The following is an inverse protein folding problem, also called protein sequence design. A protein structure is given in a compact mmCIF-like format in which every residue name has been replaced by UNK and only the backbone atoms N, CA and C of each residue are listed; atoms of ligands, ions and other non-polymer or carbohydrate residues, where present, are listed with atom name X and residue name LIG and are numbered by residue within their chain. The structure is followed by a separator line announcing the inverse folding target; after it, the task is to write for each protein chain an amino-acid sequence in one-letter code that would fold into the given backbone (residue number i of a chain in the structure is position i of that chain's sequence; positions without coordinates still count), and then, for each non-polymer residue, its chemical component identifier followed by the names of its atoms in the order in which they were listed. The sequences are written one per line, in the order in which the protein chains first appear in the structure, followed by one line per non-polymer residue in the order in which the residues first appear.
data_IF_943959304177
#
_entry.id   IF_943959304177
#
_cell.length_a   1.000
_cell.length_b   1.000
_cell.length_c   1.000
_cell.angle_alpha   90.00
_cell.angle_beta   90.00
_cell.angle_gamma   90.00
#
_symmetry.space_group_name_H-M   'P 1'
#
loop_
_entity.id
_entity.type
_entity.pdbx_description
1 polymer ?
#
# COMPACT_ATOMS: atom_id res chain seq x y z
N UNK A 1 0.68 -7.18 9.25
CA UNK A 1 -0.21 -7.77 9.99
C UNK A 1 -0.31 -9.42 9.13
N UNK A 2 0.14 -10.32 9.88
CA UNK A 2 -0.03 -11.44 9.41
C UNK A 2 -1.46 -12.01 8.68
N UNK A 3 -1.57 -12.24 7.56
CA UNK A 3 -3.06 -12.85 6.68
C UNK A 3 -2.62 -14.26 6.73
N UNK A 4 -3.58 -15.54 6.94
CA UNK A 4 -3.12 -16.78 6.98
C UNK A 4 -3.58 -16.99 5.54
N UNK A 5 -2.47 -17.69 4.88
CA UNK A 5 -2.04 -18.01 3.80
C UNK A 5 -1.64 -16.94 2.45
N UNK A 6 -1.56 -15.52 3.00
CA UNK A 6 -1.13 -14.49 2.02
C UNK A 6 0.64 -13.97 3.00
N UNK A 7 1.07 -14.36 3.75
CA UNK A 7 2.18 -14.58 4.28
C UNK A 7 3.55 -14.53 3.47
N UNK A 8 4.73 -13.78 2.87
CA UNK A 8 5.61 -14.72 1.88
C UNK A 8 6.71 -15.48 3.06
N UNK A 9 6.55 -14.86 4.33
CA UNK A 9 7.38 -15.27 5.22
C UNK A 9 7.10 -16.69 5.96
N UNK A 10 7.70 -18.22 5.16
CA UNK A 10 6.75 -19.31 4.83
C UNK A 10 8.38 -20.20 5.62
N UNK A 11 7.81 -21.54 5.78
CA UNK A 11 8.86 -22.23 6.82
C UNK A 11 9.71 -22.87 5.15
N UNK A 12 9.59 -22.58 3.95
CA UNK A 12 10.10 -22.77 2.93
C UNK A 12 10.86 -22.00 2.56
N UNK A 13 10.53 -20.29 2.58
CA UNK A 13 11.23 -19.33 2.57
C UNK A 13 12.16 -19.13 3.68
N UNK A 14 12.46 -19.89 5.25
CA UNK A 14 13.38 -19.43 5.77
C UNK A 14 14.25 -20.70 5.91
N UNK A 15 13.99 -21.57 4.95
CA UNK A 15 15.08 -22.85 4.67
C UNK A 15 15.99 -22.11 3.64
N UNK A 16 15.18 -21.63 2.73
CA UNK A 16 16.19 -20.37 1.57
C UNK A 16 17.51 -20.02 2.20
N UNK A 17 16.61 -19.11 3.25
CA UNK A 17 17.50 -18.42 3.71
C UNK A 17 18.77 -18.92 4.61
N UNK A 18 18.47 -20.17 5.41
CA UNK A 18 19.59 -20.91 5.42
C UNK A 18 20.42 -21.55 4.67
N UNK A 19 20.15 -22.28 3.32
CA UNK A 19 20.95 -22.53 2.40
C UNK A 19 21.54 -21.45 1.09
N UNK A 20 21.23 -20.35 1.62
CA UNK A 20 21.88 -19.50 1.17
C UNK A 20 23.39 -18.52 2.11
N UNK A 21 22.76 -19.47 3.31
CA UNK A 21 23.87 -18.78 4.72
C UNK A 21 23.48 -17.44 5.12
N UNK A 22 22.14 -16.73 5.02
CA UNK A 22 22.49 -15.36 5.30
C UNK A 22 21.05 -15.37 6.64
N UNK A 23 21.13 -14.26 6.85
CA UNK A 23 20.53 -14.00 8.18
C UNK A 23 19.63 -14.81 9.20
N UNK A 24 20.94 -15.29 9.71
CA UNK A 24 20.90 -16.94 10.81
C UNK A 24 20.27 -16.78 12.08
N UNK A 25 19.93 -15.19 12.39
CA UNK A 25 18.50 -15.19 13.29
C UNK A 25 17.43 -15.66 12.66
N UNK A 26 16.87 -15.94 11.91
CA UNK A 26 15.79 -15.90 10.77
C UNK A 26 15.43 -17.38 10.46
N UNK A 27 16.49 -18.23 10.56
CA UNK A 27 16.92 -19.84 10.29
C UNK A 27 15.78 -20.91 10.95
N UNK A 28 14.93 -22.10 10.66
CA UNK A 28 14.74 -22.79 11.61
C UNK A 28 15.41 -23.11 12.50
N UNK A 29 15.12 -23.28 13.90
CA UNK A 29 15.68 -24.24 14.75
C UNK A 29 14.54 -25.57 15.05
N UNK A 30 15.20 -26.88 15.01
CA UNK A 30 15.05 -27.91 15.37
C UNK A 30 15.14 -27.82 16.89
N UNK A 31 13.88 -28.16 17.12
CA UNK A 31 13.48 -28.52 18.42
C UNK A 31 13.33 -29.88 18.59
N UNK A 32 13.91 -31.02 18.40
CA UNK A 32 13.41 -32.17 19.05
C UNK A 32 12.56 -32.80 17.32
N UNK A 33 11.64 -33.21 17.64
CA UNK A 33 10.75 -33.20 16.63
C UNK A 33 9.85 -32.02 15.81
N UNK A 34 9.82 -31.23 16.72
CA UNK A 34 9.24 -29.66 16.43
C UNK A 34 10.19 -28.73 15.22
N UNK A 35 9.87 -27.78 14.75
CA UNK A 35 10.66 -27.05 14.03
C UNK A 35 9.94 -25.49 14.42
N UNK A 36 11.08 -25.02 15.21
CA UNK A 36 10.67 -23.29 15.51
C UNK A 36 10.75 -22.62 14.68
N UNK A 37 10.29 -21.41 14.43
CA UNK A 37 10.18 -19.91 13.54
C UNK A 37 10.84 -18.94 14.43
N UNK A 38 12.02 -18.52 14.63
CA UNK A 38 12.30 -17.61 14.98
C UNK A 38 11.02 -15.84 14.68
N UNK A 39 10.89 -15.47 15.34
CA UNK A 39 10.17 -14.05 15.21
C UNK A 39 10.76 -13.18 14.39
N UNK A 40 10.28 -12.91 12.74
CA UNK A 40 11.12 -11.49 11.98
C UNK A 40 11.68 -10.67 13.46
N UNK A 41 12.09 -9.83 12.69
CA UNK A 41 12.43 -8.15 13.14
C UNK A 41 11.05 -7.49 12.49
N UNK A 42 10.14 -7.97 11.61
CA UNK A 42 9.21 -7.15 10.79
C UNK A 42 8.58 -7.39 11.17
N UNK A 43 7.93 -8.30 12.12
CA UNK A 43 6.87 -9.20 12.70
C UNK A 43 6.47 -8.47 13.63
N UNK A 44 5.55 -7.72 13.53
CA UNK A 44 4.35 -6.85 14.81
C UNK A 44 4.00 -7.70 15.71
N UNK A 45 4.11 -7.54 16.93
CA UNK A 45 3.49 -8.22 18.04
C UNK A 45 2.59 -8.09 17.95
N UNK A 46 1.83 -9.14 19.54
CA UNK A 46 0.34 -8.68 19.66
C UNK A 46 0.12 -7.41 19.98
N UNK A 47 0.71 -7.00 20.77
CA UNK A 47 0.55 -5.33 21.45
C UNK A 47 0.35 -4.42 20.55
N UNK A 48 1.84 -4.42 19.50
CA UNK A 48 1.82 -3.49 18.40
C UNK A 48 0.85 -3.52 17.42
N UNK A 49 0.32 -4.97 16.85
CA UNK A 49 -0.38 -4.79 16.05
C UNK A 49 -2.05 -3.93 16.42
N UNK A 50 -2.66 -4.19 17.78
CA UNK A 50 -3.73 -3.64 18.75
C UNK A 50 -3.33 -2.08 18.58
N UNK A 51 -1.82 -1.49 18.97
CA UNK A 51 -1.59 0.22 18.52
C UNK A 51 -1.85 0.66 17.35
N UNK A 52 -1.74 -0.53 16.44
CA UNK A 52 -1.90 -0.02 14.91
C UNK A 52 -3.28 0.01 14.60
N UNK A 53 -4.26 -1.28 15.03
CA UNK A 53 -5.34 -0.96 14.45
C UNK A 53 -6.45 0.12 15.47
N UNK A 54 -5.98 0.24 16.86
CA UNK A 54 -6.51 1.59 17.83
C UNK A 54 -5.71 3.29 16.98
N UNK A 55 -5.07 3.22 16.27
CA UNK A 55 -4.70 4.31 15.51
C UNK A 55 -5.63 4.51 14.25
N UNK A 56 -5.14 3.17 13.71
CA UNK A 56 -6.62 3.44 12.36
C UNK A 56 -7.55 3.49 12.40
N UNK A 57 -8.16 3.50 13.33
CA UNK A 57 -10.02 3.12 14.33
C UNK A 57 -10.35 4.03 14.51
N UNK A 58 -9.05 5.23 15.71
CA UNK A 58 -9.36 6.82 15.56
C UNK A 58 -8.78 8.15 14.59
N UNK A 59 -8.47 7.39 13.28
CA UNK A 59 -7.98 8.28 12.38
C UNK A 59 -8.94 8.71 11.68
N UNK A 60 -8.29 10.40 11.82
CA UNK A 60 -9.36 11.39 11.82
C UNK A 60 -8.37 12.41 10.30
N UNK A 61 -9.33 12.35 8.89
CA UNK A 61 -8.75 13.05 8.13
C UNK A 61 -9.21 14.35 7.25
N UNK A 62 -8.69 14.98 6.89
CA UNK A 62 -9.84 15.91 6.32
C UNK A 62 -10.32 15.18 5.17
N UNK A 63 -11.13 16.20 4.62
CA UNK A 63 -12.10 15.35 3.49
C UNK A 63 -11.64 15.45 2.00
N UNK A 64 -12.23 14.10 1.62
CA UNK A 64 -11.40 13.91 0.30
C UNK A 64 -10.15 13.86 0.16
N UNK A 65 -9.49 13.13 1.65
CA UNK A 65 -8.07 12.53 2.03
C UNK A 65 -8.48 10.99 1.63
N UNK A 66 -8.95 10.34 2.11
CA UNK A 66 -9.08 9.23 1.79
C UNK A 66 -10.82 8.74 2.12
N UNK A 67 -10.98 7.03 2.36
CA UNK A 67 -12.09 6.68 2.80
C UNK A 67 -11.70 6.31 4.33
N UNK A 68 -13.22 6.37 4.71
CA UNK A 68 -13.12 5.84 5.84
C UNK A 68 -12.44 4.52 6.35
N UNK A 69 -11.27 4.71 6.50
CA UNK A 69 -10.51 3.48 6.88
C UNK A 69 -10.76 2.95 8.27
N UNK A 70 -11.70 3.34 8.99
CA UNK A 70 -12.21 2.96 10.52
C UNK A 70 -13.07 1.87 9.90
N UNK A 71 -14.19 1.95 8.93
CA UNK A 71 -14.87 0.96 8.83
C UNK A 71 -14.23 -0.18 8.12
N UNK A 72 -12.42 0.02 8.06
CA UNK A 72 -12.05 -1.41 7.48
C UNK A 72 -11.54 -1.96 8.22
N UNK A 73 -11.54 -1.58 10.13
CA UNK A 73 -10.50 -2.06 11.41
C UNK A 73 -11.24 -2.80 12.10
N UNK A 74 -10.69 -4.16 12.27
CA UNK A 74 -11.27 -4.92 13.51
C UNK A 74 -10.28 -5.18 14.52
N UNK A 75 -10.34 -4.07 15.64
CA UNK A 75 -9.18 -3.82 17.02
C UNK A 75 -9.45 -5.47 17.82
N UNK A 76 -10.43 -5.95 17.89
CA UNK A 76 -10.60 -6.83 18.54
C UNK A 76 -9.79 -8.31 17.98
N UNK A 77 -9.92 -8.12 16.43
CA UNK A 77 -9.40 -9.18 15.63
C UNK A 77 -8.22 -8.44 15.33
N UNK A 78 -7.63 -7.88 15.33
CA UNK A 78 -6.02 -7.02 15.04
C UNK A 78 -6.01 -7.44 13.67
N UNK A 79 -7.01 -6.84 13.23
CA UNK A 79 -7.40 -7.19 11.29
C UNK A 79 -7.76 -6.22 10.76
N UNK A 80 -7.60 -5.36 9.36
CA UNK A 80 -7.32 -4.72 8.70
C UNK A 80 -8.28 -5.27 7.15
N UNK A 81 -9.57 -5.25 7.02
CA UNK A 81 -10.03 -6.06 5.52
C UNK A 81 -10.89 -4.79 5.05
N UNK A 82 -11.10 -5.05 3.58
CA UNK A 82 -12.32 -4.23 2.62
C UNK A 82 -11.23 -2.61 2.53
N UNK A 83 -10.23 -2.58 2.48
CA UNK A 83 -9.38 -1.63 1.94
C UNK A 83 -9.46 -2.16 0.28
N UNK A 84 -10.02 -0.86 -0.55
CA UNK A 84 -9.58 -0.57 -1.82
C UNK A 84 -8.25 0.00 -2.18
N UNK A 85 -7.75 -0.37 -3.84
CA UNK A 85 -6.64 -0.28 -3.96
C UNK A 85 -5.76 1.56 -3.78
N UNK A 86 -6.88 2.53 -3.62
CA UNK A 86 -6.58 3.98 -2.99
C UNK A 86 -6.45 4.22 -1.82
N UNK A 87 -7.21 3.34 -0.59
CA UNK A 87 -6.98 3.15 0.70
C UNK A 87 -5.53 2.55 0.86
N UNK A 88 -5.05 1.35 0.05
CA UNK A 88 -3.87 0.87 0.00
C UNK A 88 -2.53 1.47 -0.31
N UNK A 89 -3.10 2.94 -1.07
CA UNK A 89 -1.90 3.66 -1.21
C UNK A 89 -1.64 5.45 -0.59
N UNK A 90 -2.57 5.35 0.22
CA UNK A 90 -3.16 6.24 1.36
C UNK A 90 -2.14 6.07 2.32
N UNK A 91 -2.17 4.45 2.61
CA UNK A 91 -1.84 4.27 3.70
C UNK A 91 -0.52 3.87 3.57
N UNK A 92 0.01 3.41 2.39
CA UNK A 92 1.55 3.20 2.22
C UNK A 92 2.35 5.20 1.88
N UNK A 93 1.70 6.13 1.55
CA UNK A 93 2.23 7.09 1.34
C UNK A 93 2.28 8.27 2.46
N UNK A 94 1.45 7.75 2.96
CA UNK A 94 1.43 8.67 4.24
C UNK A 94 0.86 8.29 5.37
N UNK A 95 -0.04 7.84 5.89
CA UNK A 95 -0.67 7.08 7.04
C UNK A 95 0.49 6.09 8.08
N UNK A 96 1.16 5.08 7.43
CA UNK A 96 1.72 3.87 7.64
C UNK A 96 3.34 4.99 7.32
N UNK A 97 3.97 5.52 7.52
CA UNK A 97 5.23 6.63 7.36
C UNK A 97 4.80 6.85 9.07
N UNK A 98 3.84 7.37 9.69
CA UNK A 98 3.97 7.53 11.29
C UNK A 98 3.40 6.13 11.67
N UNK A 99 2.57 5.68 11.45
CA UNK A 99 2.03 4.14 12.07
C UNK A 99 3.02 3.24 12.87
N UNK A 100 3.78 2.85 11.96
CA UNK A 100 4.92 2.10 12.06
C UNK A 100 6.42 2.69 12.83
N UNK A 101 6.25 4.02 13.32
CA UNK A 101 7.07 4.88 13.59
C UNK A 101 7.21 4.18 15.22
N UNK A 102 8.22 3.46 15.83
CA UNK A 102 8.78 3.17 16.99
C UNK A 102 8.27 2.11 17.44
N UNK A 103 7.09 1.31 16.67
CA UNK A 103 6.67 -0.03 16.50
C UNK A 103 7.61 -1.26 15.96
N UNK A 104 8.98 -0.80 15.01
CA UNK A 104 9.56 -2.11 14.43
C UNK A 104 11.05 -0.86 14.30
N UNK A 105 11.90 -2.04 14.47
CA UNK A 105 13.75 -1.48 14.75
C UNK A 105 13.71 -0.48 13.06
N UNK A 106 14.73 0.75 13.10
CA UNK A 106 14.97 1.51 12.09
C UNK A 106 15.16 1.05 11.01
N UNK A 107 15.70 -0.18 10.59
CA UNK A 107 16.74 -0.92 9.87
C UNK A 107 15.24 -1.42 9.22
N UNK A 108 14.30 -1.68 9.63
CA UNK A 108 12.71 -2.25 9.11
C UNK A 108 11.92 -0.57 8.89
N UNK A 109 11.75 0.04 9.66
CA UNK A 109 11.17 1.01 9.62
C UNK A 109 11.26 2.04 8.27
N UNK A 110 12.66 2.30 8.54
CA UNK A 110 13.52 3.56 7.52
C UNK A 110 13.38 2.96 6.10
N UNK A 111 13.24 1.88 5.23
CA UNK A 111 13.18 1.75 4.00
C UNK A 111 11.92 1.63 3.73
N UNK A 112 10.67 1.22 4.67
CA UNK A 112 9.19 1.29 4.16
C UNK A 112 8.79 2.93 4.26
N UNK A 113 9.73 3.40 5.48
CA UNK A 113 9.60 4.94 5.18
C UNK A 113 9.56 5.55 4.05
N UNK A 114 11.44 5.71 3.22
CA UNK A 114 11.55 5.90 2.16
C UNK A 114 10.58 5.62 1.19
N UNK A 115 10.21 3.83 0.96
CA UNK A 115 9.27 3.52 0.27
C UNK A 115 7.90 4.34 0.23
N UNK A 116 7.02 4.91 1.14
CA UNK A 116 6.08 5.43 1.17
C UNK A 116 6.49 6.96 0.50
N UNK A 117 7.51 7.65 0.98
CA UNK A 117 8.25 8.74 0.00
C UNK A 117 8.24 9.36 -1.00
N UNK A 118 8.87 7.99 -1.20
CA UNK A 118 8.90 7.74 -3.24
C UNK A 118 7.28 7.82 -3.65
N UNK A 119 6.67 6.93 -3.47
CA UNK A 119 5.52 6.85 -3.83
C UNK A 119 4.55 7.84 -3.85
N UNK A 120 5.29 8.79 -2.43
CA UNK A 120 4.30 10.06 -1.99
C UNK A 120 4.78 11.18 -3.73
N UNK A 121 6.17 11.25 -3.89
CA UNK A 121 6.36 12.12 -4.42
C UNK A 121 6.31 11.82 -5.98
N UNK A 122 6.50 10.42 -6.50
CA UNK A 122 6.14 9.97 -7.97
C UNK A 122 4.70 10.30 -8.39
N UNK A 123 3.75 10.39 -7.26
CA UNK A 123 2.45 10.71 -7.42
C UNK A 123 2.38 12.47 -7.31
N UNK A 124 2.76 12.65 -7.00
CA UNK A 124 2.78 14.33 -7.11
C UNK A 124 1.95 14.89 -8.21
N UNK A 125 1.00 15.67 -7.89
CA UNK A 125 0.51 16.52 -9.04
C UNK A 125 1.34 17.78 -9.97
N UNK A 126 2.91 17.54 -9.51
CA UNK A 126 3.54 19.05 -9.86
C UNK A 126 5.27 18.10 -9.74
N UNK A 127 5.62 17.35 -11.22
CA UNK A 127 7.12 16.97 -10.90
C UNK A 127 8.12 17.85 -11.88
N UNK A 128 9.04 17.40 -11.74
CA UNK A 128 10.16 18.24 -12.41
C UNK A 128 10.79 17.98 -13.10
N UNK A 129 11.92 17.46 -13.89
CA UNK A 129 12.73 16.29 -14.64
C UNK A 129 13.98 16.40 -13.16
N UNK A 130 14.34 17.32 -12.38
CA UNK A 130 15.59 17.25 -11.36
C UNK A 130 14.85 16.05 -10.43
N UNK A 131 13.53 16.48 -9.91
CA UNK A 131 12.76 14.96 -9.33
C UNK A 131 12.74 14.40 -9.58
N UNK A 132 12.25 13.74 -10.76
CA UNK A 132 12.53 12.58 -11.59
C UNK A 132 13.86 11.97 -11.54
N UNK A 133 15.12 12.52 -11.42
CA UNK A 133 15.93 12.06 -11.53
C UNK A 133 16.67 11.83 -10.14
N UNK A 134 16.16 12.34 -9.31
CA UNK A 134 16.58 11.76 -7.74
C UNK A 134 15.63 10.88 -7.71
N UNK A 135 14.68 10.64 -7.91
CA UNK A 135 13.67 9.48 -7.59
C UNK A 135 14.18 8.33 -7.98
N UNK A 136 14.58 8.40 -9.69
CA UNK A 136 15.22 7.27 -10.63
C UNK A 136 16.50 6.59 -9.63
N UNK A 137 17.09 7.69 -9.07
CA UNK A 137 18.73 7.23 -8.39
C UNK A 137 18.31 6.54 -7.26
N UNK A 138 17.32 6.80 -6.53
CA UNK A 138 16.97 6.48 -5.21
C UNK A 138 16.39 5.19 -4.95
N UNK A 139 15.19 4.66 -5.95
CA UNK A 139 14.58 3.67 -5.88
C UNK A 139 15.35 1.93 -5.82
N UNK A 140 16.22 2.15 -6.79
CA UNK A 140 16.72 1.02 -6.70
C UNK A 140 17.72 0.44 -5.29
N UNK A 141 17.80 1.74 -4.32
CA UNK A 141 18.67 2.08 -3.36
C UNK A 141 17.48 1.27 -2.15
N UNK A 142 16.39 2.19 -2.48
CA UNK A 142 15.34 1.97 -1.64
C UNK A 142 15.20 0.22 -1.32
N UNK A 143 14.74 -0.20 -2.74
CA UNK A 143 14.60 -1.96 -3.19
C UNK A 143 15.60 -2.60 -2.64
N UNK A 144 17.06 -1.88 -3.08
CA UNK A 144 18.02 -2.85 -1.66
C UNK A 144 17.54 -2.67 -0.65
N UNK A 145 17.90 -1.80 -0.04
CA UNK A 145 17.43 -1.98 1.60
C UNK A 145 16.01 -2.83 2.16
N UNK A 146 14.97 -2.96 1.34
CA UNK A 146 13.90 -3.55 1.48
C UNK A 146 14.42 -4.73 1.19
N UNK A 147 14.99 -5.54 0.22
CA UNK A 147 15.67 -6.99 0.29
C UNK A 147 16.39 -7.16 1.09
N UNK A 148 16.99 -6.24 1.66
CA UNK A 148 18.17 -6.82 2.88
C UNK A 148 17.29 -7.09 4.47
N UNK A 149 16.02 -6.60 4.24
CA UNK A 149 15.28 -6.75 5.52
C UNK A 149 14.24 -8.15 5.35
N UNK A 150 13.78 -8.12 4.36
CA UNK A 150 12.34 -9.02 3.90
C UNK A 150 12.40 -10.15 3.10
N UNK A 151 11.93 -11.37 3.57
CA UNK A 151 12.33 -12.64 2.50
C UNK A 151 12.38 -12.41 1.27
N UNK A 152 13.07 -13.04 0.43
CA UNK A 152 13.26 -13.23 -0.87
C UNK A 152 12.23 -13.44 -1.63
N UNK A 153 11.37 -14.24 -1.02
CA UNK A 153 9.89 -14.72 -1.50
C UNK A 153 9.12 -13.56 -1.75
N UNK A 154 9.21 -12.63 -1.01
CA UNK A 154 8.63 -11.15 -1.06
C UNK A 154 9.09 -10.12 -2.47
N UNK A 155 9.97 -10.79 -3.40
CA UNK A 155 10.28 -9.84 -4.13
C UNK A 155 10.55 -10.03 -5.50
N UNK A 156 8.74 -10.21 -6.16
CA UNK A 156 9.07 -10.69 -7.07
C UNK A 156 8.64 -9.91 -8.10
N UNK A 157 8.40 -9.79 -9.32
CA UNK A 157 8.80 -9.02 -10.47
C UNK A 157 7.41 -7.86 -9.84
N UNK A 158 6.48 -7.78 -9.18
CA UNK A 158 5.48 -6.54 -9.22
C UNK A 158 6.01 -5.67 -8.23
N UNK A 159 7.16 -6.09 -6.96
CA UNK A 159 7.81 -5.15 -6.19
C UNK A 159 9.53 -4.56 -7.05
N UNK A 160 9.86 -5.35 -8.05
CA UNK A 160 10.80 -4.18 -8.70
C UNK A 160 10.12 -3.29 -9.88
N UNK A 161 8.85 -2.94 -10.60
CA UNK A 161 8.46 -2.30 -11.14
C UNK A 161 8.26 -0.79 -10.80
N UNK A 162 8.74 -0.29 -9.67
CA UNK A 162 8.36 0.93 -9.01
C UNK A 162 9.74 1.78 -9.65
N UNK A 163 11.06 0.73 -10.09
CA UNK A 163 11.89 1.45 -10.64
C UNK A 163 11.92 2.13 -12.05
N UNK A 164 10.66 1.48 -12.71
CA UNK A 164 10.22 2.38 -13.94
C UNK A 164 9.55 3.47 -13.99
N UNK A 165 8.80 3.58 -12.98
CA UNK A 165 7.81 4.82 -12.52
C UNK A 165 8.18 6.36 -12.93
N UNK A 166 9.81 6.39 -12.27
CA UNK A 166 10.42 7.84 -12.96
C UNK A 166 11.11 8.02 -14.23
N UNK A 167 11.14 6.98 -15.00
CA UNK A 167 11.25 6.79 -16.61
C UNK A 167 9.82 7.26 -17.21
N UNK A 168 9.01 6.56 -16.83
CA UNK A 168 7.45 6.62 -17.23
C UNK A 168 6.83 8.14 -17.28
N UNK A 169 7.52 8.56 -15.85
CA UNK A 169 7.04 9.80 -15.53
C UNK A 169 7.49 11.07 -16.12
N UNK A 170 8.96 10.55 -17.06
CA UNK A 170 9.60 11.52 -17.93
C UNK A 170 8.81 11.28 -19.02
N UNK A 171 8.38 10.64 -19.87
CA UNK A 171 7.97 9.75 -21.13
C UNK A 171 6.45 10.72 -21.00
N UNK A 172 5.96 10.03 -19.81
CA UNK A 172 3.98 10.47 -20.16
C UNK A 172 3.39 11.88 -18.93
N UNK A 173 4.52 12.14 -18.54
CA UNK A 173 4.03 13.24 -17.45
C UNK A 173 3.60 12.77 -15.90
N UNK A 174 2.87 13.45 -15.59
CA UNK A 174 2.77 12.73 -13.78
C UNK A 174 1.70 11.70 -13.74
N UNK A 175 1.72 10.55 -13.18
CA UNK A 175 0.84 9.43 -12.68
C UNK A 175 -0.31 10.00 -12.26
N UNK A 176 -1.33 11.12 -11.56
CA UNK A 176 -1.88 10.93 -11.67
C UNK A 176 -3.10 11.30 -13.11
N UNK A 177 -2.66 11.81 -14.57
CA UNK A 177 -3.47 11.45 -15.23
C UNK A 177 -3.29 10.49 -16.02
N UNK A 178 -2.54 9.15 -15.57
CA UNK A 178 -2.32 7.64 -16.54
C UNK A 178 -2.87 6.88 -15.12
N UNK A 179 -3.29 6.84 -14.24
CA UNK A 179 -3.38 6.04 -13.30
C UNK A 179 -5.28 5.68 -13.90
N UNK A 180 -5.60 4.76 -13.19
CA UNK A 180 -7.31 4.16 -13.78
C UNK A 180 -7.64 5.10 -12.43
N UNK A 181 -7.46 5.92 -11.69
CA UNK A 181 -8.46 6.80 -10.14
C UNK A 181 -9.18 7.67 -10.85
N UNK A 182 -8.82 8.32 -11.79
CA UNK A 182 -10.01 9.22 -12.10
C UNK A 182 -10.67 9.08 -13.11
N UNK A 183 -10.69 8.04 -13.83
CA UNK A 183 -11.22 6.35 -14.53
C UNK A 183 -12.18 5.47 -13.86
N UNK A 184 -12.00 5.51 -12.36
CA UNK A 184 -12.98 4.43 -11.56
C UNK A 184 -13.69 5.35 -10.78
N UNK A 185 -13.42 6.50 -10.66
CA UNK A 185 -14.19 7.41 -9.51
C UNK A 185 -15.24 7.97 -10.50
N UNK A 186 -15.32 8.03 -11.99
CA UNK A 186 -16.14 8.57 -12.52
C UNK A 186 -17.12 7.82 -13.02
N UNK A 187 -16.67 6.46 -13.03
CA UNK A 187 -17.48 4.90 -13.26
C UNK A 187 -17.93 4.84 -12.13
N UNK A 188 -17.85 4.80 -10.80
CA UNK A 188 -18.38 5.11 -9.71
C UNK A 188 -19.96 6.40 -9.82
N UNK A 189 -19.48 7.09 -9.75
CA UNK A 189 -20.48 8.13 -10.36
C UNK A 189 -21.39 7.68 -11.51
N UNK A 190 -20.85 7.52 -12.66
CA UNK A 190 -22.10 6.89 -13.48
C UNK A 190 -22.92 5.84 -12.87
N UNK A 191 -22.52 5.23 -12.45
CA UNK A 191 -23.10 3.76 -11.75
C UNK A 191 -23.87 4.02 -11.15
N UNK A 192 -24.24 5.75 -10.43
CA UNK A 192 -24.90 6.09 -9.55
C UNK A 192 -26.41 6.49 -9.74
N UNK A 193 -26.09 7.20 -11.20
CA UNK A 193 -27.51 7.20 -12.29
C UNK A 193 -27.94 6.48 -12.51
N UNK A 194 -27.16 4.90 -12.69
CA UNK A 194 -28.27 3.78 -13.18
C UNK A 194 -29.51 3.71 -12.14
N UNK A 195 -30.45 4.27 -11.99
CA UNK A 195 -31.81 3.99 -11.58
C UNK A 195 -32.62 3.00 -11.78
N UNK A 196 -32.64 2.39 -12.77
CA UNK A 196 -32.99 1.47 -14.09
C UNK A 196 -32.29 0.81 -14.34
N UNK A 197 -32.10 -0.25 -14.22
CA UNK A 197 -31.21 -1.64 -14.46
C UNK A 197 -31.50 -1.92 -15.68
N UNK A 198 -32.97 -2.18 -16.17
CA UNK A 198 -33.53 -2.25 -17.82
C UNK A 198 -33.25 -1.57 -18.90
N UNK A 199 -33.03 -0.57 -18.83
CA UNK A 199 -32.25 1.18 -19.37
C UNK A 199 -31.16 1.74 -18.68
N UNK A 200 -30.02 1.20 -18.39
CA UNK A 200 -28.95 1.94 -17.85
C UNK A 200 -28.30 3.11 -18.43
N UNK A 201 -28.47 2.86 -20.06
CA UNK A 201 -27.90 4.26 -20.58
C UNK A 201 -28.82 5.30 -20.40
N UNK A 202 -30.15 5.37 -21.04
CA UNK A 202 -31.38 6.36 -20.49
C UNK A 202 -31.35 6.45 -18.98
N UNK A 203 -30.86 5.96 -18.10
CA UNK A 203 -30.88 6.43 -16.53
C UNK A 203 -30.02 7.00 -16.37
N UNK A 204 -28.52 6.73 -17.00
CA UNK A 204 -27.24 7.59 -16.79
C UNK A 204 -27.57 8.95 -17.27
N UNK A 205 -28.20 9.31 -18.62
CA UNK A 205 -28.17 10.54 -19.33
C UNK A 205 -29.02 11.50 -18.28
N UNK A 206 -30.66 10.86 -18.07
CA UNK A 206 -31.12 11.25 -17.33
C UNK A 206 -30.55 12.40 -15.89
N UNK A 207 -29.64 11.41 -15.27
CA UNK A 207 -29.15 11.36 -14.11
C UNK A 207 -28.14 12.45 -14.28
N UNK A 208 -27.18 12.15 -15.29
CA UNK A 208 -26.48 13.62 -15.96
C UNK A 208 -26.93 15.20 -16.16
N UNK A 209 -27.97 14.62 -17.03
CA UNK A 209 -28.59 16.09 -17.34
C UNK A 209 -29.26 17.08 -16.13
N UNK A 210 -29.94 15.57 -15.23
CA UNK A 210 -29.91 16.72 -13.77
C UNK A 210 -29.23 17.06 -13.09
N UNK A 211 -27.53 16.25 -13.05
CA UNK A 211 -26.41 16.83 -12.37
C UNK A 211 -25.88 18.76 -13.01
N UNK A 212 -25.82 18.41 -14.39
CA UNK A 212 -25.44 19.30 -15.02
C UNK A 212 -26.57 20.33 -14.51
N UNK A 213 -28.13 20.38 -14.98
CA UNK A 213 -28.65 21.79 -14.52
C UNK A 213 -28.71 22.36 -13.37
N UNK A 214 -28.85 21.29 -12.57
CA UNK A 214 -28.59 21.81 -11.21
C UNK A 214 -27.09 22.45 -10.71
N UNK A 215 -25.91 22.31 -11.07
CA UNK A 215 -24.73 22.27 -11.52
C UNK A 215 -24.62 24.07 -12.41
N UNK A 216 -25.35 24.46 -13.23
CA UNK A 216 -25.68 25.74 -13.86
C UNK A 216 -26.81 26.33 -13.00
N UNK A 217 -27.50 26.24 -12.15
CA UNK A 217 -28.21 27.11 -11.14
C UNK A 217 -27.45 27.12 -10.38
N UNK A 218 -26.70 26.91 -9.46
CA UNK A 218 -26.20 27.32 -8.52
C UNK A 218 -24.85 28.15 -8.86
#
# INVERSE_FOLDING_TARGET
MNMVGKTKDTLKSRYDLMDLGIRQRLHPIEDGNNILLPAACYALSAEEKLKVCNFLANLKVPDAFSSNISRCVNVQEKKIHGLKCHDHHVLLQDIFLVAIRGLLPKEVCDPIIALGKFFKNIYSKCLTIEDLDILEAEIPIILTKLQLVFPLAFFDVMVHLPIHLPGEAKLGGPAQYRNMYPIERYLRTLKSYVRNKNRPEGSIVEGYLAEESLTFCS
#
